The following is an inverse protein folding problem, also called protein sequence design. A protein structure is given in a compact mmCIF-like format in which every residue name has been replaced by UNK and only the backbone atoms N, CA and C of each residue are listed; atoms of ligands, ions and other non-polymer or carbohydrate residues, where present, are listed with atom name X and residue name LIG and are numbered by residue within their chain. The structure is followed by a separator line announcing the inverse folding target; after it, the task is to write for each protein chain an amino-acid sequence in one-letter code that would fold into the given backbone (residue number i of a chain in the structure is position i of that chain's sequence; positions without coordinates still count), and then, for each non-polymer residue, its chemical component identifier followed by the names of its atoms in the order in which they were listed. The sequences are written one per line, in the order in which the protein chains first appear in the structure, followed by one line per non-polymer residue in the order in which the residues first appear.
data_IF_909683798059
#
_entry.id   IF_909683798059
#
_cell.length_a   1.000
_cell.length_b   1.000
_cell.length_c   1.000
_cell.angle_alpha   90.00
_cell.angle_beta   90.00
_cell.angle_gamma   90.00
#
_symmetry.space_group_name_H-M   'P 1'
#
loop_
_entity.id
_entity.type
_entity.pdbx_description
1 polymer ?
#
# COMPACT_ATOMS: atom_id res chain seq x y z
N UNK A 1 -34.82 3.99 1.12
CA UNK A 1 -34.67 3.34 1.66
C UNK A 1 -33.17 3.06 1.93
N UNK A 2 -32.65 3.28 2.88
CA UNK A 2 -31.30 3.54 3.36
C UNK A 2 -30.92 2.02 3.66
N UNK A 3 -29.79 1.71 2.78
CA UNK A 3 -29.79 0.38 3.16
C UNK A 3 -28.09 0.26 4.38
N UNK A 4 -28.92 -0.29 5.57
CA UNK A 4 -28.07 -0.18 6.90
C UNK A 4 -27.14 -1.10 6.52
N UNK A 5 -25.40 -0.78 6.25
CA UNK A 5 -24.74 -0.91 6.37
C UNK A 5 -23.62 -1.89 7.11
N UNK A 6 -23.63 -3.22 6.62
CA UNK A 6 -23.49 -4.26 7.83
C UNK A 6 -22.17 -3.77 8.12
N UNK A 7 -21.65 -3.32 9.28
CA UNK A 7 -20.21 -3.16 10.10
C UNK A 7 -19.38 -4.24 9.33
N UNK A 8 -19.52 -5.28 9.44
CA UNK A 8 -18.34 -5.76 8.44
C UNK A 8 -17.75 -5.57 7.62
N UNK A 9 -18.19 -5.04 6.58
CA UNK A 9 -17.89 -4.55 5.32
C UNK A 9 -16.73 -3.44 5.14
N UNK A 10 -16.71 -2.84 6.35
CA UNK A 10 -15.51 -1.45 6.59
C UNK A 10 -14.23 -2.04 6.45
N UNK A 11 -13.62 -1.91 5.66
CA UNK A 11 -12.27 -2.60 6.23
C UNK A 11 -10.85 -0.94 6.93
N UNK A 12 -11.35 0.33 6.27
CA UNK A 12 -10.51 1.28 6.91
C UNK A 12 -11.69 2.44 7.56
N UNK A 13 -11.60 2.69 8.76
CA UNK A 13 -12.26 4.05 9.84
C UNK A 13 -11.22 5.55 9.71
N UNK A 14 -11.69 6.46 9.65
CA UNK A 14 -10.73 7.52 9.60
C UNK A 14 -12.10 8.61 10.29
N UNK A 15 -11.79 8.83 11.80
CA UNK A 15 -12.32 9.36 13.08
C UNK A 15 -11.49 10.62 12.92
N UNK A 16 -12.15 11.86 12.83
CA UNK A 16 -11.91 12.93 13.41
C UNK A 16 -10.42 13.12 12.93
N UNK A 17 -9.61 12.88 12.14
CA UNK A 17 -8.42 13.03 11.35
C UNK A 17 -7.71 14.92 11.63
N UNK A 18 -7.26 15.31 12.03
CA UNK A 18 -6.68 16.70 12.26
C UNK A 18 -5.23 16.37 12.29
N UNK A 19 -4.83 17.32 11.04
CA UNK A 19 -3.26 17.90 11.32
C UNK A 19 -3.08 19.21 10.40
N UNK A 20 -1.83 19.89 11.47
CA UNK A 20 -1.46 21.00 11.48
C UNK A 20 -0.36 21.07 11.19
N UNK A 21 0.42 21.55 10.05
CA UNK A 21 1.62 22.16 9.78
C UNK A 21 1.98 23.56 9.73
N UNK A 22 3.09 24.08 11.26
CA UNK A 22 3.06 25.15 11.56
C UNK A 22 2.25 26.27 12.05
N UNK A 23 1.04 25.24 12.50
CA UNK A 23 0.07 26.40 12.64
C UNK A 23 -1.57 26.54 11.41
N UNK A 24 -0.72 25.92 10.56
CA UNK A 24 -2.07 25.94 8.97
C UNK A 24 -2.45 24.39 9.63
N UNK A 25 -3.73 24.17 9.32
CA UNK A 25 -4.56 23.22 9.21
C UNK A 25 -4.37 22.26 7.74
N UNK A 26 -3.93 21.61 7.46
CA UNK A 26 -4.21 21.06 6.25
C UNK A 26 -4.92 19.88 5.98
N UNK A 27 -5.17 19.45 7.01
CA UNK A 27 -6.47 18.50 7.74
C UNK A 27 -7.40 18.81 8.86
N UNK A 28 -9.09 18.80 8.81
CA UNK A 28 -9.61 19.01 9.80
C UNK A 28 -10.52 18.44 9.81
N UNK A 29 -10.65 17.56 11.03
CA UNK A 29 -11.88 16.73 11.35
C UNK A 29 -12.52 15.79 10.22
N UNK A 30 -11.31 15.05 9.99
CA UNK A 30 -12.00 14.29 8.33
C UNK A 30 -12.41 12.73 8.66
N UNK A 31 -13.48 12.64 8.19
CA UNK A 31 -14.16 11.15 8.51
C UNK A 31 -14.64 10.85 7.34
N UNK A 32 -14.24 9.48 7.08
CA UNK A 32 -14.66 8.88 5.89
C UNK A 32 -14.30 7.18 6.71
N UNK A 33 -15.24 6.22 5.84
CA UNK A 33 -15.20 4.87 6.10
C UNK A 33 -14.82 4.24 4.60
N UNK A 34 -13.91 3.59 4.61
CA UNK A 34 -13.36 2.79 2.89
C UNK A 34 -13.90 1.45 2.94
N UNK A 35 -14.88 0.61 2.40
CA UNK A 35 -15.28 -0.22 2.17
C UNK A 35 -14.84 -1.57 1.59
N UNK A 36 -14.69 -2.61 1.97
CA UNK A 36 -14.41 -3.86 1.59
C UNK A 36 -14.28 -3.84 0.23
N UNK A 37 -13.26 -4.38 -0.75
CA UNK A 37 -13.92 -5.32 -2.11
C UNK A 37 -14.37 -3.67 -2.70
N UNK A 38 -14.19 -2.61 -2.69
CA UNK A 38 -14.36 -1.24 -3.00
C UNK A 38 -13.87 -0.33 -3.28
N UNK A 39 -13.57 0.41 -4.68
CA UNK A 39 -12.64 1.77 -5.13
C UNK A 39 -12.56 3.12 -4.60
N UNK A 40 -12.26 3.30 -3.40
CA UNK A 40 -12.42 4.75 -2.96
C UNK A 40 -11.49 5.49 -3.94
N UNK A 41 -12.00 6.59 -3.85
CA UNK A 41 -11.47 8.21 -4.61
C UNK A 41 -11.36 8.94 -3.16
N UNK A 42 -10.09 9.57 -3.24
CA UNK A 42 -9.97 10.98 -2.87
C UNK A 42 -9.69 12.15 -4.06
N UNK A 43 -10.93 12.99 -4.28
CA UNK A 43 -10.46 14.11 -5.26
C UNK A 43 -10.51 15.29 -4.51
N UNK A 44 -9.37 16.23 -5.06
CA UNK A 44 -9.86 17.74 -4.97
C UNK A 44 -8.01 18.24 -4.92
N UNK A 45 -8.12 19.49 -5.44
CA UNK A 45 -7.07 20.72 -6.04
C UNK A 45 -6.24 19.98 -5.55
N UNK A 46 -4.98 20.27 -5.94
CA UNK A 46 -3.32 19.88 -5.06
C UNK A 46 -3.21 20.95 -4.02
N UNK A 47 -2.51 20.54 -2.79
CA UNK A 47 -2.54 21.08 -1.78
C UNK A 47 -4.06 20.38 -0.81
N UNK A 48 -4.94 19.93 -1.48
CA UNK A 48 -6.14 19.78 -0.23
C UNK A 48 -6.46 18.63 0.57
N UNK A 49 -4.71 18.64 0.74
CA UNK A 49 -4.43 17.38 1.94
C UNK A 49 -4.63 15.67 1.41
N UNK A 50 -4.71 15.90 0.10
CA UNK A 50 -4.70 14.14 -0.09
C UNK A 50 -4.14 13.27 0.57
N UNK A 51 -2.53 13.52 -0.22
CA UNK A 51 -1.18 13.15 0.19
C UNK A 51 -0.88 13.02 1.41
N UNK A 52 -1.48 14.03 1.88
CA UNK A 52 -1.36 13.83 3.69
C UNK A 52 -2.15 12.98 4.62
N UNK A 53 -3.30 12.76 3.91
CA UNK A 53 -3.87 11.66 4.34
C UNK A 53 -3.78 10.73 4.27
N UNK A 54 -3.30 10.15 3.04
CA UNK A 54 -2.12 8.60 3.36
C UNK A 54 -1.33 8.76 3.96
N UNK A 55 0.04 9.40 4.10
CA UNK A 55 0.58 9.71 4.71
C UNK A 55 0.15 9.20 6.23
N UNK A 56 -1.22 10.02 6.41
CA UNK A 56 -1.45 9.58 8.16
C UNK A 56 -1.73 7.89 8.25
N UNK A 57 -2.48 7.74 7.17
CA UNK A 57 -2.71 6.33 7.45
C UNK A 57 -1.42 5.48 7.37
N UNK A 58 -0.58 5.46 6.81
CA UNK A 58 0.77 5.08 6.65
C UNK A 58 1.88 4.95 8.14
N UNK A 59 1.24 6.06 8.72
CA UNK A 59 2.31 6.73 9.75
C UNK A 59 3.71 7.51 9.64
N UNK A 60 2.87 7.83 8.20
CA UNK A 60 4.35 8.83 7.85
C UNK A 60 4.52 9.98 8.34
N UNK A 61 3.19 10.61 8.85
CA UNK A 61 2.81 11.98 9.14
C UNK A 61 2.22 11.49 10.55
N UNK A 62 2.18 12.03 11.67
CA UNK A 62 1.55 11.83 12.78
C UNK A 62 0.16 12.96 13.13
N UNK A 63 -1.03 12.73 13.35
CA UNK A 63 -1.84 13.47 13.11
C UNK A 63 -1.90 14.29 14.03
N UNK A 64 -2.33 15.37 14.18
CA UNK A 64 -2.46 16.32 15.61
C UNK A 64 -3.37 16.00 16.57
N UNK A 65 -4.24 15.22 16.14
CA UNK A 65 -5.93 14.40 16.72
C UNK A 65 -6.58 13.58 15.67
N UNK A 66 -7.37 12.84 16.16
CA UNK A 66 -8.07 11.58 15.67
C UNK A 66 -7.88 10.45 15.62
N UNK A 67 -7.96 9.09 14.97
CA UNK A 67 -7.55 7.85 14.97
C UNK A 67 -7.99 6.93 13.75
N UNK A 68 -6.80 6.68 13.10
CA UNK A 68 -7.30 5.61 12.16
C UNK A 68 -7.16 4.35 12.31
N UNK A 69 -8.41 3.39 12.26
CA UNK A 69 -8.92 1.95 12.36
C UNK A 69 -9.38 1.09 11.26
N UNK A 70 -8.16 0.06 11.01
CA UNK A 70 -8.19 -1.20 10.17
C UNK A 70 -8.90 -2.23 10.49
N UNK A 71 -9.89 -3.13 9.98
CA UNK A 71 -10.71 -3.90 10.47
C UNK A 71 -10.08 -5.17 9.09
N UNK A 72 -8.88 -5.55 9.69
CA UNK A 72 -8.42 -7.13 8.68
C UNK A 72 -9.46 -8.26 8.61
N UNK A 73 -9.40 -8.97 8.05
CA UNK A 73 -10.45 -10.01 7.59
C UNK A 73 -10.00 -11.05 8.87
N UNK A 74 -11.03 -11.62 9.53
CA UNK A 74 -11.21 -12.70 10.42
C UNK A 74 -10.27 -12.40 11.66
N UNK A 75 -9.76 -11.07 12.01
CA UNK A 75 -9.02 -10.62 13.03
C UNK A 75 -9.42 -9.27 13.57
N UNK A 76 -8.99 -8.85 14.64
CA UNK A 76 -9.95 -7.68 15.60
C UNK A 76 -9.29 -6.39 14.72
N UNK A 77 -10.31 -5.45 15.30
CA UNK A 77 -9.60 -4.14 14.43
C UNK A 77 -8.24 -3.19 14.79
N UNK A 78 -7.44 -3.21 14.41
CA UNK A 78 -6.18 -2.58 14.72
C UNK A 78 -6.42 -1.07 14.50
N UNK A 79 -5.92 -0.34 15.60
CA UNK A 79 -5.54 1.28 15.35
C UNK A 79 -4.39 1.42 14.69
N UNK A 80 -4.02 2.13 13.40
CA UNK A 80 -2.93 2.14 13.15
C UNK A 80 -2.45 3.52 13.68
N UNK A 81 -3.16 4.48 14.17
CA UNK A 81 -2.80 6.01 14.62
C UNK A 81 -2.06 5.30 15.99
N UNK A 82 -0.10 5.72 15.38
CA UNK A 82 1.10 5.84 16.56
C UNK A 82 1.70 4.43 16.41
N UNK A 83 1.32 3.46 15.58
CA UNK A 83 2.02 2.46 14.65
C UNK A 83 3.14 2.77 14.13
N UNK A 84 4.25 2.19 14.20
CA UNK A 84 5.19 2.75 13.04
C UNK A 84 4.90 1.81 11.60
N UNK A 85 5.62 2.94 10.55
CA UNK A 85 5.18 2.12 9.07
C UNK A 85 5.11 0.59 8.56
N UNK A 86 6.48 0.03 9.32
CA UNK A 86 6.64 -1.21 8.62
C UNK A 86 5.52 -2.01 9.21
N UNK A 87 4.88 -2.23 10.91
CA UNK A 87 3.93 -2.31 11.61
C UNK A 87 2.82 -2.44 10.26
N UNK A 88 2.62 -1.60 10.00
CA UNK A 88 1.14 -1.00 9.31
C UNK A 88 0.66 -2.04 8.19
N UNK A 89 1.96 -2.09 7.38
CA UNK A 89 2.53 -3.05 5.90
C UNK A 89 2.52 -4.29 6.65
N UNK A 90 2.77 -4.61 7.44
CA UNK A 90 2.45 -6.36 8.11
C UNK A 90 0.94 -6.34 8.34
N UNK A 91 0.27 -5.56 8.81
CA UNK A 91 -1.20 -5.72 9.00
C UNK A 91 -1.63 -5.89 7.49
N UNK A 92 -1.21 -5.46 6.65
CA UNK A 92 -2.00 -5.49 4.91
C UNK A 92 -2.18 -4.34 4.60
N UNK A 93 -1.66 -2.96 5.37
CA UNK A 93 -2.10 -2.03 4.23
C UNK A 93 -0.50 -1.75 3.38
N UNK A 94 -1.09 -1.71 2.26
CA UNK A 94 -0.16 -1.86 1.24
C UNK A 94 0.37 0.18 0.77
N UNK A 95 1.05 0.43 -0.11
CA UNK A 95 1.08 2.31 -0.38
C UNK A 95 2.27 2.20 -1.38
N UNK A 96 1.93 2.47 -2.63
CA UNK A 96 2.59 2.69 -3.84
C UNK A 96 3.14 4.94 -3.30
N UNK A 97 4.31 4.51 -3.57
CA UNK A 97 4.68 6.40 -3.24
C UNK A 97 5.02 6.82 -4.67
N UNK A 98 5.03 7.86 -5.07
CA UNK A 98 4.87 8.68 -6.03
C UNK A 98 6.27 8.38 -6.86
N UNK A 99 7.60 7.91 -5.73
CA UNK A 99 8.68 7.75 -6.93
C UNK A 99 9.05 6.24 -6.96
N UNK A 100 8.90 5.73 -8.20
CA UNK A 100 9.47 4.10 -8.22
C UNK A 100 10.26 4.03 -7.13
N UNK A 101 10.08 2.66 -6.52
CA UNK A 101 11.15 2.36 -5.84
C UNK A 101 11.62 0.83 -6.03
N UNK A 102 11.91 0.38 -6.96
CA UNK A 102 12.52 -0.64 -7.61
C UNK A 102 14.08 -0.42 -7.89
N UNK A 103 14.47 -1.65 -7.44
CA UNK A 103 15.73 -2.32 -7.17
C UNK A 103 16.42 -2.04 -8.86
N UNK A 104 16.84 -1.41 -9.33
CA UNK A 104 16.88 -1.18 -10.42
C UNK A 104 18.25 -2.02 -11.25
N UNK A 105 19.31 -2.46 -10.45
CA UNK A 105 20.08 -3.22 -10.98
C UNK A 105 19.92 -4.76 -10.84
N UNK A 106 19.02 -5.08 -9.93
CA UNK A 106 18.05 -6.80 -9.92
C UNK A 106 17.07 -6.74 -10.97
N UNK A 107 16.64 -7.96 -11.91
CA UNK A 107 15.40 -8.28 -12.51
C UNK A 107 14.03 -8.02 -11.69
N UNK A 108 13.89 -7.89 -12.62
CA UNK A 108 11.96 -8.02 -12.63
C UNK A 108 11.34 -8.93 -11.43
N UNK A 109 11.74 -10.26 -11.42
CA UNK A 109 11.77 -11.28 -10.53
C UNK A 109 12.35 -11.14 -9.23
N UNK A 110 13.31 -10.97 -9.10
CA UNK A 110 14.74 -10.66 -7.84
C UNK A 110 13.27 -9.42 -7.17
N UNK A 111 13.31 -8.25 -7.78
CA UNK A 111 12.52 -7.18 -7.40
C UNK A 111 10.95 -7.77 -6.64
N UNK A 112 10.19 -8.63 -7.16
CA UNK A 112 9.36 -9.62 -6.57
C UNK A 112 9.61 -10.48 -5.71
N UNK A 113 11.13 -11.19 -5.41
CA UNK A 113 11.10 -11.98 -4.44
C UNK A 113 11.01 -11.53 -3.05
N UNK A 114 12.25 -10.14 -3.29
CA UNK A 114 12.35 -9.41 -2.44
C UNK A 114 10.80 -8.76 -1.67
N UNK A 115 10.12 -8.43 -2.35
CA UNK A 115 8.68 -8.20 -1.93
C UNK A 115 7.73 -8.90 -1.03
N UNK A 116 8.33 -10.38 -1.29
CA UNK A 116 7.61 -11.34 -0.70
C UNK A 116 7.70 -11.58 1.06
N UNK A 117 6.05 -11.70 1.66
CA UNK A 117 6.01 -11.74 3.07
C UNK A 117 6.36 -13.15 3.46
N UNK A 118 7.30 -12.67 4.85
CA UNK A 118 8.11 -14.04 5.14
C UNK A 118 8.98 -13.75 5.62
N UNK A 119 10.23 -13.38 5.02
CA UNK A 119 11.22 -13.15 5.39
C UNK A 119 11.24 -11.78 6.46
N UNK A 120 11.85 -13.09 7.63
CA UNK A 120 11.80 -12.08 8.88
C UNK A 120 13.27 -11.36 9.60
N UNK A 121 13.93 -11.84 8.45
CA UNK A 121 15.80 -10.97 8.89
C UNK A 121 16.44 -10.68 7.64
N UNK A 122 17.09 -10.10 7.35
CA UNK A 122 18.35 -9.93 6.46
C UNK A 122 19.08 -11.13 5.91
N UNK A 123 18.99 -11.90 6.72
CA UNK A 123 20.15 -13.48 6.73
C UNK A 123 18.67 -14.57 5.99
N UNK A 124 17.39 -14.58 6.72
CA UNK A 124 16.46 -15.20 5.78
C UNK A 124 16.03 -15.25 4.22
N UNK A 125 16.16 -13.52 4.17
CA UNK A 125 16.11 -12.88 2.53
C UNK A 125 17.08 -13.55 1.90
N UNK A 126 18.31 -13.48 2.01
CA UNK A 126 19.35 -14.09 1.24
C UNK A 126 19.88 -15.05 1.29
N UNK A 127 18.52 -16.12 2.50
CA UNK A 127 19.57 -17.56 2.20
C UNK A 127 18.26 -18.36 1.92
N UNK A 128 16.93 -18.00 2.03
CA UNK A 128 15.94 -18.53 1.95
C UNK A 128 15.30 -18.73 0.35
N UNK A 129 15.21 -19.58 -0.50
CA UNK A 129 14.82 -19.78 -1.52
C UNK A 129 13.31 -19.76 -1.60
N UNK A 130 12.55 -19.12 -2.22
CA UNK A 130 11.08 -19.16 -2.67
C UNK A 130 10.82 -20.58 -2.72
N UNK A 131 9.29 -20.64 -2.14
CA UNK A 131 8.47 -22.17 -2.41
C UNK A 131 8.22 -21.78 -3.89
N UNK A 132 7.38 -22.68 -4.06
CA UNK A 132 6.55 -22.92 -5.24
C UNK A 132 5.64 -22.19 -5.65
N UNK A 133 5.22 -22.15 -4.36
CA UNK A 133 3.52 -21.16 -4.09
C UNK A 133 4.10 -19.74 -4.12
N UNK A 134 5.06 -19.64 -4.10
CA UNK A 134 5.74 -18.34 -3.83
C UNK A 134 6.22 -17.65 -5.41
N UNK A 135 6.84 -18.63 -6.38
CA UNK A 135 7.27 -18.62 -7.59
C UNK A 135 5.74 -18.47 -8.37
N UNK A 136 5.06 -19.33 -7.75
CA UNK A 136 3.53 -19.16 -8.75
C UNK A 136 2.85 -17.88 -8.90
N UNK A 137 2.76 -17.71 -7.80
CA UNK A 137 2.29 -15.94 -6.76
C UNK A 137 3.06 -14.85 -7.77
N UNK A 138 4.56 -15.43 -7.47
CA UNK A 138 4.91 -13.97 -8.61
C UNK A 138 4.34 -13.79 -9.89
N UNK A 139 4.52 -15.56 -10.79
CA UNK A 139 4.41 -15.31 -12.18
C UNK A 139 3.28 -14.57 -12.68
N UNK A 140 2.12 -15.23 -11.81
CA UNK A 140 0.68 -14.77 -11.73
C UNK A 140 0.69 -13.64 -11.61
N UNK A 141 1.53 -12.80 -11.01
CA UNK A 141 1.08 -11.67 -10.52
C UNK A 141 1.91 -10.60 -11.54
N UNK A 142 3.03 -11.19 -12.29
CA UNK A 142 3.37 -10.44 -13.62
C UNK A 142 2.95 -10.73 -14.38
N UNK A 143 2.21 -11.69 -14.88
CA UNK A 143 0.94 -12.17 -15.91
C UNK A 143 0.02 -10.93 -15.66
N UNK A 144 -1.07 -10.71 -14.85
CA UNK A 144 -1.50 -9.65 -14.49
C UNK A 144 -1.13 -7.97 -15.04
N UNK A 145 -0.06 -8.24 -14.51
CA UNK A 145 0.54 -6.48 -15.01
C UNK A 145 1.42 -6.20 -16.33
N UNK A 146 1.39 -7.58 -16.86
CA UNK A 146 2.10 -7.88 -17.84
C UNK A 146 3.81 -7.64 -18.04
N UNK A 147 3.89 -7.81 -17.30
CA UNK A 147 5.47 -8.00 -16.74
C UNK A 147 5.77 -9.58 -17.09
N UNK A 148 5.30 -10.41 -17.37
CA UNK A 148 5.84 -11.83 -17.36
C UNK A 148 7.01 -12.39 -18.52
N UNK A 149 7.00 -11.81 -19.51
CA UNK A 149 8.13 -12.26 -20.57
C UNK A 149 9.28 -11.37 -20.12
N UNK A 150 9.04 -10.14 -19.57
CA UNK A 150 10.21 -9.56 -18.66
C UNK A 150 10.95 -9.47 -17.05
N UNK A 151 10.40 -10.77 -16.69
CA UNK A 151 10.74 -11.40 -15.75
C UNK A 151 12.05 -11.49 -15.25
N UNK A 152 13.14 -11.69 -16.22
CA UNK A 152 14.88 -12.23 -16.09
C UNK A 152 15.41 -11.15 -16.44
N UNK A 153 14.44 -9.42 -17.40
CA UNK A 153 14.93 -8.47 -17.74
C UNK A 153 15.69 -7.87 -16.23
N UNK A 154 16.63 -6.79 -16.67
CA UNK A 154 16.97 -5.96 -15.21
C UNK A 154 15.79 -4.53 -14.74
N UNK A 155 15.51 -4.58 -13.91
CA UNK A 155 14.37 -3.62 -13.64
C UNK A 155 14.83 -2.18 -14.62
N UNK A 156 16.30 -1.92 -14.12
CA UNK A 156 16.96 -0.46 -14.66
C UNK A 156 16.14 -0.53 -16.14
N UNK A 157 15.93 -1.19 -17.08
CA UNK A 157 15.95 -1.53 -18.34
C UNK A 157 14.21 -0.99 -18.73
N UNK A 158 13.61 -1.30 -17.72
CA UNK A 158 12.23 -1.50 -18.00
C UNK A 158 11.83 0.66 -18.44
N UNK A 159 10.97 0.95 -19.18
CA UNK A 159 10.39 1.92 -18.93
C UNK A 159 9.68 2.70 -18.26
N UNK A 160 9.38 3.52 -18.00
CA UNK A 160 8.84 4.67 -16.62
C UNK A 160 7.53 3.88 -16.47
N UNK A 161 6.53 3.85 -17.23
CA UNK A 161 5.50 2.83 -16.96
C UNK A 161 5.50 1.69 -16.51
N UNK A 162 6.27 0.80 -17.27
CA UNK A 162 6.79 -0.61 -16.96
C UNK A 162 7.06 -0.41 -15.25
N UNK A 163 7.88 0.50 -15.02
CA UNK A 163 8.84 0.10 -13.72
C UNK A 163 7.17 0.81 -12.40
N UNK A 164 6.73 1.30 -13.07
CA UNK A 164 4.89 1.53 -11.97
C UNK A 164 4.33 0.23 -11.61
N UNK A 165 4.39 0.00 -12.98
CA UNK A 165 3.53 -1.30 -13.35
C UNK A 165 4.62 -2.37 -12.01
N UNK A 166 5.73 -2.58 -12.10
CA UNK A 166 6.59 -3.79 -11.44
C UNK A 166 5.97 -3.32 -10.30
N UNK A 167 6.06 -2.11 -9.75
CA UNK A 167 6.25 -1.57 -8.04
C UNK A 167 4.99 -1.90 -7.95
N UNK A 168 3.50 -1.83 -8.89
CA UNK A 168 2.51 -2.46 -8.14
C UNK A 168 2.49 -4.12 -7.51
N UNK A 169 2.77 -4.50 -8.76
CA UNK A 169 2.90 -5.87 -8.53
C UNK A 169 3.66 -5.84 -7.51
N UNK A 170 4.91 -5.78 -7.36
CA UNK A 170 5.72 -5.76 -5.44
C UNK A 170 4.91 -5.57 -4.37
N UNK A 171 4.02 -4.76 -4.31
CA UNK A 171 2.95 -4.99 -3.78
C UNK A 171 1.80 -5.62 -3.54
N UNK A 172 1.20 -6.12 -4.66
CA UNK A 172 0.41 -7.19 -5.06
C UNK A 172 0.52 -8.47 -4.48
N UNK A 173 1.77 -8.82 -4.48
CA UNK A 173 2.72 -9.96 -4.54
C UNK A 173 2.56 -10.40 -2.37
N UNK A 174 2.23 -8.98 -2.23
CA UNK A 174 1.83 -9.32 -0.47
C UNK A 174 0.87 -9.55 0.24
N UNK A 175 -0.13 -9.36 -1.44
CA UNK A 175 -1.46 -10.28 -1.07
C UNK A 175 -2.20 -8.90 0.42
N UNK A 176 -1.94 -7.60 0.23
CA UNK A 176 -2.23 -6.61 0.71
C UNK A 176 -4.18 -6.52 1.18
N UNK A 177 -4.18 -5.92 1.86
CA UNK A 177 -6.13 -6.16 2.14
C UNK A 177 -6.04 -4.70 1.53
N UNK A 178 -5.90 -3.71 1.84
CA UNK A 178 -5.69 -2.30 1.14
C UNK A 178 -4.47 -1.78 0.22
N UNK A 179 -4.61 -1.65 -0.76
CA UNK A 179 -3.26 -0.30 -1.75
C UNK A 179 -4.09 0.92 -1.81
N UNK A 180 -2.53 1.56 -1.17
CA UNK A 180 -3.13 3.32 -1.60
C UNK A 180 -2.48 3.49 -2.56
N UNK A 181 -2.55 4.34 -3.31
CA UNK A 181 -2.24 4.71 -4.86
C UNK A 181 -2.27 5.73 -4.59
N UNK A 182 -0.83 6.66 -4.73
CA UNK A 182 -0.78 8.24 -4.61
C UNK A 182 -0.84 8.97 -6.37
N UNK A 183 -1.71 9.24 -6.62
CA UNK A 183 -1.07 9.83 -8.46
C UNK A 183 -0.84 8.35 -9.05
N UNK A 184 -1.79 7.45 -9.29
CA UNK A 184 -1.46 6.21 -10.29
C UNK A 184 -1.43 6.11 -11.49
N UNK A 185 -2.14 7.82 -11.67
CA UNK A 185 -2.03 7.98 -13.59
C UNK A 185 -0.74 9.09 -13.50
N UNK A 186 -0.42 10.13 -12.46
CA UNK A 186 0.58 10.41 -13.19
C UNK A 186 2.15 10.05 -13.75
N UNK A 187 2.29 10.18 -15.16
CA UNK A 187 3.28 9.71 -16.38
C UNK A 187 2.90 9.84 -17.60
#
# INVERSE_FOLDING_TARGET
MATATKTNDVVLEINNISVSFDGFYALTEVRTKVMRNSIHFFIGPNGAGKTTLLDIICAKTKPTSGTVIFHPKGREAVRLTGMKEYKIVREGVGRKFQVPSVFVNLTVEENMILSLKGHKGILDSIFKKPSKEDMESIRSTLERVGLEDKASERAGSLAHGQKQWLEIAMQLVQKPEIIMLDEPAAG
#
